data_IF_852067719981
#
_entry.id   IF_852067719981
#
_cell.length_a   1.000
_cell.length_b   1.000
_cell.length_c   1.000
_cell.angle_alpha   90.00
_cell.angle_beta   90.00
_cell.angle_gamma   90.00
#
_symmetry.space_group_name_H-M   'P 1'
#
loop_
_entity.id
_entity.type
_entity.pdbx_description
1 polymer ?
#
# COMPACT_ATOMS: atom_id res chain seq x y z
N UNK A 1 7.94 -6.92 13.41
CA UNK A 1 6.59 -6.53 14.02
C UNK A 1 5.78 -5.71 12.66
N UNK A 2 4.54 -6.55 12.06
CA UNK A 2 4.44 -5.72 11.32
C UNK A 2 3.07 -4.79 11.59
N UNK A 3 3.34 -3.31 11.70
CA UNK A 3 2.53 -2.43 11.68
C UNK A 3 1.38 -2.38 11.00
N UNK A 4 0.16 -2.14 11.03
CA UNK A 4 -0.90 -1.79 10.11
C UNK A 4 -0.75 -0.79 10.58
N UNK A 5 -1.01 0.50 9.45
CA UNK A 5 -1.52 1.88 9.55
C UNK A 5 -3.08 1.83 8.59
N UNK A 6 -3.96 1.44 8.91
CA UNK A 6 -4.92 2.02 8.61
C UNK A 6 -5.09 3.11 8.31
N UNK A 7 -4.77 3.85 6.92
CA UNK A 7 -5.24 5.11 7.43
C UNK A 7 -6.51 5.37 5.77
N UNK A 8 -7.47 6.13 7.02
CA UNK A 8 -8.65 6.82 6.05
C UNK A 8 -8.39 7.98 5.68
N UNK A 9 -8.02 7.72 4.60
CA UNK A 9 -7.89 9.27 4.40
C UNK A 9 -9.53 9.86 3.97
N UNK A 10 -9.57 10.69 5.60
CA UNK A 10 -11.01 11.34 5.24
C UNK A 10 -10.25 12.60 4.64
N UNK A 11 -11.21 13.62 4.00
CA UNK A 11 -10.61 15.28 3.80
C UNK A 11 -10.28 15.74 5.47
N UNK A 12 -8.98 16.02 5.32
CA UNK A 12 -7.96 16.65 6.68
C UNK A 12 -9.21 17.18 7.18
N UNK A 13 -9.52 18.50 6.72
CA UNK A 13 -10.95 19.05 8.14
C UNK A 13 -11.65 17.85 8.61
N UNK A 14 -12.68 17.06 8.24
CA UNK A 14 -13.01 16.25 9.19
C UNK A 14 -12.34 15.54 10.49
N UNK A 15 -11.16 15.35 10.33
CA UNK A 15 -10.25 14.80 11.36
C UNK A 15 -9.55 16.18 12.09
N UNK A 16 -9.76 17.36 11.93
CA UNK A 16 -9.25 18.00 12.48
C UNK A 16 -10.78 18.60 13.66
N UNK A 17 -11.74 18.63 12.82
CA UNK A 17 -12.94 19.20 13.47
C UNK A 17 -13.46 18.42 14.53
N UNK A 18 -13.17 17.79 14.96
CA UNK A 18 -13.80 16.29 16.03
C UNK A 18 -14.43 17.44 17.33
N UNK A 19 -14.18 18.53 17.81
CA UNK A 19 -14.87 19.16 18.75
C UNK A 19 -15.84 20.45 18.57
N UNK A 20 -16.65 20.52 16.73
CA UNK A 20 -17.13 21.07 16.68
C UNK A 20 -18.94 20.05 16.53
N UNK A 21 -19.93 20.96 17.14
CA UNK A 21 -20.63 20.00 17.22
C UNK A 21 -21.31 20.11 15.37
N UNK A 22 -21.30 18.59 15.07
CA UNK A 22 -22.00 18.19 14.12
C UNK A 22 -23.13 18.48 13.91
N UNK A 23 -23.81 19.17 12.99
CA UNK A 23 -24.81 19.00 12.43
C UNK A 23 -25.74 18.14 11.41
N UNK A 24 -26.96 17.92 11.19
CA UNK A 24 -27.18 16.93 10.86
C UNK A 24 -27.43 17.09 9.33
N UNK A 25 -27.21 18.39 8.56
CA UNK A 25 -26.89 18.35 7.41
C UNK A 25 -25.79 17.81 6.80
N UNK A 26 -24.75 17.72 7.96
CA UNK A 26 -23.45 17.35 8.10
C UNK A 26 -23.44 16.07 7.56
N UNK A 27 -23.86 15.55 8.37
CA UNK A 27 -24.04 14.15 8.43
C UNK A 27 -25.04 13.28 7.97
N UNK A 28 -26.12 13.57 6.44
CA UNK A 28 -26.37 13.45 5.27
C UNK A 28 -25.62 13.59 4.49
N UNK A 29 -24.60 14.93 4.11
CA UNK A 29 -23.70 14.97 3.17
C UNK A 29 -22.47 13.80 3.32
N UNK A 30 -22.29 13.43 5.21
CA UNK A 30 -21.26 12.28 5.26
C UNK A 30 -21.39 11.09 4.61
N UNK A 31 -22.79 10.64 4.46
CA UNK A 31 -23.06 8.95 4.74
C UNK A 31 -22.96 9.04 2.60
N UNK A 32 -23.07 10.07 1.87
CA UNK A 32 -22.55 10.38 0.33
C UNK A 32 -21.38 10.17 0.42
N UNK A 33 -20.20 11.24 0.91
CA UNK A 33 -19.13 10.97 1.17
C UNK A 33 -18.65 9.67 1.15
N UNK A 34 -18.81 9.19 2.24
CA UNK A 34 -18.48 7.42 2.78
C UNK A 34 -18.36 6.69 1.83
N UNK A 35 -19.43 6.24 1.00
CA UNK A 35 -19.90 5.23 0.18
C UNK A 35 -18.85 5.56 -0.74
N UNK A 36 -18.40 6.65 -1.67
CA UNK A 36 -17.45 6.66 -2.21
C UNK A 36 -16.09 6.98 -2.07
N UNK A 37 -15.96 6.67 -0.87
CA UNK A 37 -14.15 6.67 -0.15
C UNK A 37 -13.27 5.56 -0.93
N UNK A 38 -12.32 5.76 -0.89
CA UNK A 38 -11.37 5.10 -1.37
C UNK A 38 -10.33 4.81 0.18
N UNK A 39 -10.14 3.59 0.66
CA UNK A 39 -9.17 3.39 1.93
C UNK A 39 -8.21 2.77 1.42
N UNK A 40 -7.15 3.00 1.54
CA UNK A 40 -5.66 2.99 1.77
C UNK A 40 -5.52 2.00 2.86
N UNK A 41 -4.61 0.66 2.80
CA UNK A 41 -4.36 0.30 3.81
C UNK A 41 -2.44 0.00 3.16
N UNK A 42 -2.10 1.10 3.95
CA UNK A 42 -0.07 1.07 4.02
C UNK A 42 0.65 0.52 4.74
N UNK A 43 1.20 -0.43 4.72
CA UNK A 43 2.25 -1.43 5.32
C UNK A 43 3.97 -1.61 4.85
N UNK A 44 4.46 -1.32 5.98
CA UNK A 44 6.45 -1.18 5.75
C UNK A 44 6.54 -2.40 5.97
N UNK A 45 7.71 -2.84 5.10
CA UNK A 45 8.10 -4.21 5.29
C UNK A 45 9.69 -4.33 4.88
N UNK A 46 10.63 -4.73 5.80
CA UNK A 46 11.77 -4.63 5.51
C UNK A 46 12.62 -6.14 5.62
N UNK A 47 13.36 -6.60 6.44
CA UNK A 47 13.26 -8.22 7.15
C UNK A 47 12.21 -8.86 7.38
N UNK A 48 11.24 -8.87 7.23
CA UNK A 48 9.77 -10.05 7.59
C UNK A 48 10.41 -11.18 6.76
N UNK A 49 10.11 -12.33 7.71
CA UNK A 49 9.90 -13.60 7.88
C UNK A 49 8.74 -14.35 6.66
N UNK A 50 9.11 -15.09 6.27
CA UNK A 50 8.24 -15.64 5.12
C UNK A 50 6.75 -16.15 5.78
N UNK A 51 6.59 -16.37 6.94
CA UNK A 51 4.91 -16.74 7.70
C UNK A 51 4.48 -14.82 7.94
N UNK A 52 5.06 -14.32 8.26
CA UNK A 52 4.87 -12.87 8.45
C UNK A 52 4.65 -12.30 6.83
N UNK A 53 4.90 -12.73 5.97
CA UNK A 53 4.66 -11.94 4.72
C UNK A 53 3.20 -12.80 4.61
N UNK A 54 3.55 -13.91 4.36
CA UNK A 54 1.92 -14.89 4.33
C UNK A 54 0.63 -14.64 4.71
N UNK A 55 0.51 -14.49 5.78
CA UNK A 55 -0.06 -13.97 7.20
C UNK A 55 -0.51 -12.30 6.53
N UNK A 56 0.06 -11.86 6.31
CA UNK A 56 -0.55 -10.40 5.26
C UNK A 56 -1.01 -10.50 4.36
N UNK A 57 -0.25 -11.02 3.49
CA UNK A 57 -0.83 -11.38 2.25
C UNK A 57 -2.47 -12.10 2.44
N UNK A 58 -2.54 -13.48 3.24
CA UNK A 58 -3.96 -13.63 3.40
C UNK A 58 -4.98 -12.76 4.02
N UNK A 59 -4.44 -11.84 4.99
CA UNK A 59 -5.32 -10.65 5.52
C UNK A 59 -6.21 -10.43 4.19
N UNK A 60 -5.00 -9.53 3.82
CA UNK A 60 -5.06 -8.74 1.91
C UNK A 60 -5.89 -10.09 1.07
N UNK A 61 -6.18 -10.72 1.07
CA UNK A 61 -7.01 -11.70 0.12
C UNK A 61 -8.15 -11.81 0.30
N UNK A 62 -8.43 -12.19 2.21
CA UNK A 62 -9.94 -12.12 3.10
C UNK A 62 -10.92 -10.94 2.66
N UNK A 63 -10.00 -9.74 3.02
CA UNK A 63 -10.28 -8.36 2.52
C UNK A 63 -10.74 -8.00 1.04
N UNK A 64 -9.92 -8.52 0.54
CA UNK A 64 -10.73 -8.55 -1.29
C UNK A 64 -11.79 -9.21 -1.43
N UNK A 65 -11.92 -10.32 -0.94
CA UNK A 65 -12.70 -11.36 -1.18
C UNK A 65 -14.46 -10.91 -0.01
N UNK A 66 -13.78 -10.44 1.25
CA UNK A 66 -14.90 -9.58 1.56
C UNK A 66 -15.57 -8.68 0.76
N UNK A 67 -14.74 -8.05 0.04
CA UNK A 67 -15.35 -6.25 -0.32
C UNK A 67 -16.74 -6.75 -1.13
N UNK A 68 -16.72 -7.62 -2.19
CA UNK A 68 -17.83 -7.94 -2.98
C UNK A 68 -18.94 -7.22 -2.59
N UNK A 69 -19.64 -7.17 -1.65
CA UNK A 69 -20.62 -6.66 -0.86
C UNK A 69 -20.33 -5.05 -0.53
N UNK A 70 -19.44 -4.81 -0.71
CA UNK A 70 -19.10 -3.16 -0.52
C UNK A 70 -18.90 -2.61 -1.49
N UNK A 71 -19.22 -0.74 -1.81
CA UNK A 71 -18.90 0.18 -2.82
C UNK A 71 -17.39 0.39 -2.89
N UNK A 72 -16.80 0.33 -1.98
CA UNK A 72 -15.96 1.20 -1.34
C UNK A 72 -14.78 0.50 -1.70
N UNK A 73 -13.92 1.72 -2.49
CA UNK A 73 -12.57 1.72 -3.04
C UNK A 73 -12.18 1.03 -1.47
N UNK A 74 -10.87 0.22 -2.22
CA UNK A 74 -9.67 -0.24 -1.23
C UNK A 74 -8.61 -0.41 -1.72
N UNK A 75 -7.61 -0.19 -1.98
CA UNK A 75 -6.10 0.01 -2.15
C UNK A 75 -5.26 -0.56 -1.24
N UNK A 76 -4.40 -1.55 -1.20
CA UNK A 76 -3.23 -1.81 -0.28
C UNK A 76 -1.68 -1.43 -0.97
N UNK A 77 -0.98 -1.15 -0.14
CA UNK A 77 0.14 -0.38 -0.65
C UNK A 77 1.17 -1.20 0.31
N UNK A 78 1.98 -2.13 -0.19
CA UNK A 78 3.46 -2.36 0.89
C UNK A 78 4.86 -1.54 0.15
N UNK A 79 5.00 -1.01 1.31
CA UNK A 79 6.59 -0.30 0.68
C UNK A 79 7.37 -0.78 1.79
N UNK A 80 7.99 -1.42 0.53
CA UNK A 80 9.42 -2.27 1.26
C UNK A 80 10.77 -1.16 0.81
N UNK A 81 11.30 -1.19 2.09
CA UNK A 81 12.80 -0.26 2.89
C UNK A 81 13.77 -1.43 2.30
N UNK A 82 14.80 -0.70 1.42
CA UNK A 82 15.63 -1.76 0.55
C UNK A 82 15.80 -2.53 0.29
N UNK A 83 14.83 -2.55 -0.59
CA UNK A 83 14.14 -3.66 -1.37
C UNK A 83 15.48 -3.63 -2.97
N UNK A 84 15.76 -2.29 -3.30
CA UNK A 84 16.73 -2.60 -4.97
C UNK A 84 17.99 -2.39 -4.29
N UNK A 85 18.88 -2.41 -4.93
CA UNK A 85 20.51 -2.10 -4.69
C UNK A 85 20.71 -1.57 -5.98
N UNK A 86 20.76 -0.62 -6.46
CA UNK A 86 21.17 -0.65 -8.07
C UNK A 86 19.92 -1.84 -9.03
N UNK A 87 20.54 -2.89 -9.87
CA UNK A 87 19.39 -3.86 -10.53
C UNK A 87 19.24 -4.96 -9.96
N UNK A 88 19.86 -5.06 -8.65
CA UNK A 88 19.40 -6.14 -7.51
C UNK A 88 18.79 -5.74 -6.77
N UNK A 89 17.70 -7.13 -6.75
CA UNK A 89 16.65 -7.04 -5.47
C UNK A 89 17.04 -7.72 -4.49
N UNK A 90 16.96 -7.51 -3.50
CA UNK A 90 16.72 -7.87 -1.66
C UNK A 90 15.61 -9.37 -1.84
N UNK A 91 16.70 -10.48 -1.32
CA UNK A 91 16.15 -11.50 -0.99
C UNK A 91 14.92 -11.43 -0.44
N UNK A 92 14.47 -10.86 0.71
CA UNK A 92 13.12 -10.59 1.14
C UNK A 92 11.96 -10.41 0.40
N UNK A 93 12.26 -9.27 -1.04
CA UNK A 93 11.54 -9.19 -1.69
C UNK A 93 11.35 -10.41 -2.81
N UNK A 94 12.04 -10.87 -3.15
CA UNK A 94 12.13 -12.11 -3.82
C UNK A 94 11.05 -13.08 -3.10
N UNK A 95 11.20 -13.44 -2.55
CA UNK A 95 10.36 -14.04 -1.31
C UNK A 95 8.79 -13.81 -1.29
N UNK A 96 8.98 -12.09 -1.04
CA UNK A 96 7.26 -11.65 -1.27
C UNK A 96 6.59 -11.45 -2.72
N UNK A 97 7.36 -11.45 -3.52
CA UNK A 97 6.80 -12.10 -4.92
C UNK A 97 6.38 -12.98 -5.49
N UNK A 98 7.09 -14.28 -4.94
CA UNK A 98 7.15 -15.36 -4.77
C UNK A 98 5.42 -16.23 -4.08
N UNK A 99 4.90 -15.48 -3.28
CA UNK A 99 3.95 -15.95 -2.16
C UNK A 99 2.68 -15.27 -2.72
N UNK A 100 2.89 -14.26 -3.82
CA UNK A 100 1.77 -13.08 -4.01
C UNK A 100 0.76 -14.39 -5.39
N UNK A 101 1.68 -15.08 -6.21
CA UNK A 101 0.32 -15.94 -7.16
C UNK A 101 -0.16 -16.69 -6.32
N UNK A 102 0.80 -16.94 -5.49
CA UNK A 102 0.10 -18.75 -4.42
C UNK A 102 -1.23 -18.03 -3.52
N UNK A 103 -1.01 -16.75 -2.70
CA UNK A 103 -1.46 -16.22 -1.56
C UNK A 103 -2.84 -15.26 -2.15
N UNK A 104 -2.74 -14.24 -3.24
CA UNK A 104 -3.25 -13.81 -3.78
C UNK A 104 -4.25 -14.36 -5.04
N UNK A 105 -3.66 -15.30 -5.37
CA UNK A 105 -4.72 -16.15 -6.70
C UNK A 105 -4.71 -14.85 -7.74
N UNK A 106 -3.40 -14.33 -8.01
CA UNK A 106 -3.04 -13.39 -9.09
C UNK A 106 -2.21 -14.08 -10.02
N UNK A 107 -1.62 -13.93 -10.96
CA UNK A 107 -0.71 -14.15 -12.17
C UNK A 107 0.18 -13.09 -12.08
N UNK A 108 1.31 -13.79 -11.49
CA UNK A 108 2.67 -12.64 -12.23
C UNK A 108 2.47 -11.94 -13.57
N UNK A 109 2.20 -12.19 -14.39
CA UNK A 109 2.55 -11.83 -15.90
C UNK A 109 1.20 -10.58 -16.25
N UNK A 110 0.40 -10.81 -14.59
CA UNK A 110 -0.52 -9.70 -14.66
C UNK A 110 -0.25 -8.62 -14.28
N UNK A 111 1.02 -8.58 -13.35
CA UNK A 111 1.94 -7.20 -12.91
C UNK A 111 1.82 -6.30 -13.94
N UNK A 112 1.41 -5.04 -13.93
CA UNK A 112 1.94 -3.44 -14.28
C UNK A 112 3.59 -3.31 -12.91
N UNK A 113 4.40 -3.06 -14.49
CA UNK A 113 5.68 -2.42 -13.35
C UNK A 113 5.83 -0.79 -13.97
N UNK A 114 5.86 -0.37 -12.69
CA UNK A 114 6.07 1.16 -13.33
C UNK A 114 7.25 1.13 -12.73
N UNK A 115 8.40 2.78 -12.83
CA UNK A 115 9.28 3.06 -12.65
C UNK A 115 9.33 4.09 -12.20
N UNK A 116 9.48 4.41 -11.03
CA UNK A 116 9.36 5.86 -10.41
C UNK A 116 10.52 6.52 -10.14
N UNK A 117 10.82 7.92 -9.70
CA UNK A 117 12.25 8.27 -9.36
C UNK A 117 12.95 7.79 -8.52
N UNK A 118 12.30 6.94 -7.33
CA UNK A 118 12.89 6.37 -6.35
C UNK A 118 13.24 5.08 -6.05
N UNK A 119 12.59 4.36 -6.93
CA UNK A 119 12.76 2.76 -7.66
C UNK A 119 11.73 2.22 -8.66
N UNK A 120 10.77 0.92 -8.31
CA UNK A 120 10.11 0.56 -8.84
C UNK A 120 8.94 0.49 -8.12
N UNK A 121 7.52 0.19 -8.51
CA UNK A 121 6.25 0.19 -8.20
C UNK A 121 5.74 -1.26 -9.02
N UNK A 122 4.82 -2.09 -8.51
CA UNK A 122 4.75 -3.23 -9.23
C UNK A 122 2.96 -3.28 -8.44
N UNK A 123 1.77 -3.80 -9.79
CA UNK A 123 0.48 -3.28 -8.81
C UNK A 123 -0.09 -4.87 -9.72
N UNK A 124 -0.76 -5.11 -9.10
CA UNK A 124 -2.24 -5.91 -9.47
C UNK A 124 -3.36 -5.27 -9.39
N UNK A 125 -4.30 -6.28 -9.47
CA UNK A 125 -5.69 -5.94 -9.70
C UNK A 125 -6.20 -7.66 -9.20
N UNK A 126 -6.87 -7.75 -7.99
CA UNK A 126 -7.10 -8.75 -7.17
C UNK A 126 -8.21 -9.34 -7.56
N UNK A 127 -8.38 -10.48 -7.61
CA UNK A 127 -10.06 -10.99 -7.96
C UNK A 127 -11.38 -10.23 -7.86
N UNK A 128 -11.09 -9.98 -6.21
CA UNK A 128 -12.59 -9.36 -5.83
C UNK A 128 -12.59 -7.91 -5.86
N UNK A 129 -11.35 -7.14 -6.57
CA UNK A 129 -11.34 -5.88 -7.50
C UNK A 129 -10.21 -4.66 -6.53
N UNK A 130 -10.06 -5.24 -5.69
CA UNK A 130 -8.95 -4.67 -4.40
C UNK A 130 -7.88 -4.22 -5.73
N UNK A 131 -7.16 -3.19 -5.42
CA UNK A 131 -5.76 -2.83 -6.01
C UNK A 131 -4.16 -2.99 -5.17
N UNK A 132 -3.57 -3.98 -5.26
CA UNK A 132 -2.53 -4.56 -4.63
C UNK A 132 -1.18 -3.80 -5.27
N UNK A 133 -0.44 -3.16 -4.33
CA UNK A 133 1.05 -2.19 -4.56
C UNK A 133 1.38 -2.66 -3.88
N UNK A 134 3.11 -3.10 -4.73
CA UNK A 134 4.15 -2.82 -4.20
C UNK A 134 5.28 -1.76 -4.25
N UNK A 135 5.77 -1.34 -3.42
CA UNK A 135 6.89 0.00 -4.07
C UNK A 135 8.09 -0.32 -2.97
N UNK A 136 8.77 -0.87 -4.14
CA UNK A 136 10.34 -1.07 -3.76
C UNK A 136 11.16 -0.05 -4.10
N UNK A 137 11.76 0.78 -3.09
CA UNK A 137 12.51 1.54 -2.63
C UNK A 137 13.90 1.09 -3.11
N UNK A 138 14.79 2.35 -4.10
CA UNK A 138 16.35 1.92 -4.48
C UNK A 138 17.02 2.73 -3.57
N UNK A 139 17.61 2.40 -2.40
CA UNK A 139 18.40 3.37 -1.39
C UNK A 139 19.58 3.95 -1.92
N UNK A 140 20.49 3.27 -3.18
CA UNK A 140 21.41 3.99 -3.80
C UNK A 140 20.87 5.32 -4.76
N UNK A 141 19.79 5.60 -5.16
CA UNK A 141 19.26 6.78 -5.59
C UNK A 141 18.63 7.68 -4.59
N UNK A 142 18.00 7.36 -3.60
CA UNK A 142 17.72 7.86 -2.50
C UNK A 142 19.02 9.11 -1.99
N UNK A 143 19.99 8.13 -1.74
CA UNK A 143 21.23 8.40 -1.21
C UNK A 143 22.00 9.81 -2.01
N UNK A 144 21.93 9.31 -3.81
CA UNK A 144 22.65 10.65 -4.33
C UNK A 144 21.56 11.46 -4.39
N UNK A 145 20.14 11.46 -3.99
CA UNK A 145 19.57 12.82 -4.54
C UNK A 145 19.68 13.78 -2.66
N UNK A 146 19.65 13.08 -1.55
CA UNK A 146 20.54 14.01 -0.60
C UNK A 146 22.07 13.61 -0.44
N UNK A 147 22.67 12.84 -1.35
CA UNK A 147 24.18 13.52 -1.35
C UNK A 147 24.70 14.59 -1.68
N UNK A 148 24.14 15.03 -2.90
CA UNK A 148 23.88 16.39 -3.36
C UNK A 148 23.58 17.82 -3.02
N UNK A 149 22.77 17.99 -1.90
CA UNK A 149 22.25 18.50 -0.91
C UNK A 149 23.36 19.08 0.42
N UNK A 150 24.31 18.23 0.35
CA UNK A 150 25.37 18.55 1.67
C UNK A 150 26.88 19.11 0.90
N UNK A 151 26.90 18.94 0.10
CA UNK A 151 28.32 19.91 -0.72
C UNK A 151 27.75 20.96 -1.21
N UNK A 152 27.02 22.00 -0.98
CA UNK A 152 26.38 23.46 -1.04
C UNK A 152 26.37 24.13 0.49
N UNK A 153 27.05 24.23 1.25
CA UNK A 153 27.18 25.01 2.33
C UNK A 153 28.66 25.22 2.81
#
# INVERSE_FOLDING_TARGET
MVVFLIGVLLEQHLLLNRRNKITDDYQINHRELVDNSCVYICTTMYHEIEQEMEQLLQSLHDIDCAREKSKRQIESHIFFDGAVKGDVLNNYVLQLISLIPKTLKVKIENCMKIKTPYGMQMRWKLPGGMFFHIHLKDNLRVSVIFGESRETL
#
